data_IF_402882847560
#
_entry.id   IF_402882847560
#
_cell.length_a   1.000
_cell.length_b   1.000
_cell.length_c   1.000
_cell.angle_alpha   90.00
_cell.angle_beta   90.00
_cell.angle_gamma   90.00
#
_symmetry.space_group_name_H-M   'P 1'
#
loop_
_entity.id
_entity.type
_entity.pdbx_description
1 polymer ?
#
# COMPACT_ATOMS: atom_id res chain seq x y z
N UNK A 1 -2.81 3.73 -18.02
CA UNK A 1 -2.64 4.77 -17.52
C UNK A 1 -4.07 5.76 -17.76
N UNK A 2 -4.85 5.77 -18.86
CA UNK A 2 -6.24 6.22 -18.96
C UNK A 2 -6.87 6.44 -17.30
N UNK A 3 -7.60 5.42 -17.54
CA UNK A 3 -8.54 4.62 -16.67
C UNK A 3 -8.09 5.27 -15.09
N UNK A 4 -6.97 4.36 -14.70
CA UNK A 4 -6.21 4.02 -13.18
C UNK A 4 -5.80 5.27 -12.76
N UNK A 5 -4.88 6.50 -13.98
CA UNK A 5 -4.22 7.14 -12.98
C UNK A 5 -5.53 8.33 -12.47
N UNK A 6 -6.46 8.42 -13.16
CA UNK A 6 -7.62 9.72 -12.64
C UNK A 6 -8.45 9.03 -11.67
N UNK A 7 -8.32 7.41 -11.39
CA UNK A 7 -9.50 6.72 -10.57
C UNK A 7 -7.99 6.98 -9.17
N UNK A 8 -6.86 6.75 -9.62
CA UNK A 8 -5.91 7.24 -8.02
C UNK A 8 -6.15 8.75 -7.32
N UNK A 9 -5.89 9.18 -8.54
CA UNK A 9 -6.63 11.00 -7.99
C UNK A 9 -7.52 11.14 -7.51
N UNK A 10 -8.41 10.39 -7.48
CA UNK A 10 -10.08 10.67 -7.27
C UNK A 10 -10.28 10.37 -5.62
N UNK A 11 -9.70 8.86 -5.76
CA UNK A 11 -9.38 8.35 -4.29
C UNK A 11 -8.48 8.81 -3.25
N UNK A 12 -7.40 9.78 -3.68
CA UNK A 12 -6.87 10.76 -3.10
C UNK A 12 -7.65 11.55 -2.32
N UNK A 13 -8.16 12.38 -3.09
CA UNK A 13 -9.26 13.39 -2.77
C UNK A 13 -10.54 13.03 -1.90
N UNK A 14 -10.82 11.54 -1.90
CA UNK A 14 -12.02 10.99 -0.88
C UNK A 14 -11.00 10.71 0.35
N UNK A 15 -9.71 10.60 0.61
CA UNK A 15 -8.87 10.12 1.84
C UNK A 15 -9.67 10.39 3.19
N UNK A 16 -9.99 9.47 4.15
CA UNK A 16 -10.71 9.32 4.89
C UNK A 16 -12.48 9.39 5.07
N UNK A 17 -12.86 9.43 3.57
CA UNK A 17 -14.34 8.67 3.43
C UNK A 17 -14.48 7.41 2.48
N UNK A 18 -13.03 6.63 2.16
CA UNK A 18 -13.41 5.61 1.77
C UNK A 18 -12.51 4.98 2.51
N UNK A 19 -12.59 3.84 2.51
CA UNK A 19 -11.68 2.00 3.18
C UNK A 19 -10.23 2.44 2.30
N UNK A 20 -10.28 3.13 1.47
CA UNK A 20 -8.60 3.00 0.71
C UNK A 20 -7.95 4.23 0.95
N UNK A 21 -6.77 4.12 2.14
CA UNK A 21 -6.16 5.06 2.51
C UNK A 21 -4.95 5.50 1.68
N UNK A 22 -4.64 5.25 0.16
CA UNK A 22 -4.09 5.41 -0.53
C UNK A 22 -4.20 6.65 -1.34
N UNK A 23 -3.04 7.89 -1.28
CA UNK A 23 -3.01 8.77 -2.37
C UNK A 23 -3.09 9.93 -1.46
N UNK A 24 -2.70 9.45 -0.14
CA UNK A 24 -2.01 10.94 0.71
C UNK A 24 -1.04 10.44 1.28
N UNK A 25 0.15 10.99 1.55
CA UNK A 25 1.54 10.77 2.31
C UNK A 25 1.46 10.00 3.46
N UNK A 26 1.53 8.28 3.44
CA UNK A 26 1.40 7.70 4.53
C UNK A 26 2.39 7.79 5.95
N UNK A 27 3.36 8.43 5.93
CA UNK A 27 4.11 8.70 6.90
C UNK A 27 3.53 9.64 7.93
N UNK A 28 2.79 10.51 7.47
CA UNK A 28 1.92 11.74 8.17
C UNK A 28 0.09 10.97 8.47
N UNK A 29 -0.07 9.99 7.80
CA UNK A 29 -1.64 9.87 7.50
C UNK A 29 -1.36 8.34 8.35
N UNK A 30 -0.49 7.61 8.42
CA UNK A 30 -1.10 5.99 8.81
C UNK A 30 -0.75 6.23 10.31
N UNK A 31 -0.21 6.66 11.37
CA UNK A 31 -0.16 6.66 12.69
C UNK A 31 -1.93 7.19 12.91
N UNK A 32 -2.34 8.27 12.72
CA UNK A 32 -3.58 8.76 12.26
C UNK A 32 -4.89 7.72 12.05
N UNK A 33 -4.62 6.96 11.22
CA UNK A 33 -5.59 5.95 11.07
C UNK A 33 -5.23 4.55 12.21
N UNK A 34 -4.03 4.37 12.58
CA UNK A 34 -4.09 3.74 13.48
C UNK A 34 -4.54 4.27 15.33
N UNK A 35 -4.52 5.42 14.99
CA UNK A 35 -5.42 5.99 16.26
C UNK A 35 -6.87 5.95 16.33
N UNK A 36 -7.51 6.43 14.43
CA UNK A 36 -8.67 6.05 14.34
C UNK A 36 -8.88 4.77 14.79
N UNK A 37 -8.23 3.46 14.25
CA UNK A 37 -8.72 1.98 14.58
C UNK A 37 -8.33 1.66 16.11
N UNK A 38 -8.25 2.77 16.85
CA UNK A 38 -7.99 2.64 18.76
C UNK A 38 -9.05 3.80 19.68
N UNK A 39 -9.85 4.17 18.65
CA UNK A 39 -10.24 5.20 19.38
C UNK A 39 -11.33 4.43 20.33
N UNK A 40 -12.11 5.69 21.02
CA UNK A 40 -12.64 4.84 22.19
C UNK A 40 -12.65 3.51 22.68
N UNK A 41 -11.22 3.07 22.95
CA UNK A 41 -11.23 2.02 23.65
C UNK A 41 -11.38 0.87 22.99
N UNK A 42 -11.88 0.67 21.63
CA UNK A 42 -12.11 -0.53 20.46
C UNK A 42 -10.60 -0.41 20.61
N UNK A 43 -10.54 -2.31 19.78
CA UNK A 43 -9.02 -3.24 19.31
C UNK A 43 -8.81 -3.00 17.92
N UNK A 44 -7.84 -2.74 17.40
CA UNK A 44 -7.33 -2.61 15.84
C UNK A 44 -6.96 -4.12 15.53
N UNK A 45 -8.00 -4.59 14.59
CA UNK A 45 -7.52 -6.11 14.01
C UNK A 45 -7.38 -5.91 12.78
N UNK A 46 -5.91 -6.40 12.60
CA UNK A 46 -5.19 -6.26 11.28
C UNK A 46 -4.54 -7.32 10.68
N UNK A 47 -4.76 -7.15 9.28
CA UNK A 47 -4.62 -8.80 8.89
C UNK A 47 -4.53 -9.22 7.31
N UNK A 48 -4.04 -10.06 7.05
CA UNK A 48 -4.17 -10.14 5.32
C UNK A 48 -4.60 -12.05 4.51
N UNK A 49 -5.19 -11.60 3.56
CA UNK A 49 -5.58 -12.80 2.62
C UNK A 49 -4.47 -13.15 1.97
N UNK A 50 -4.57 -14.43 2.45
CA UNK A 50 -3.01 -15.43 1.75
C UNK A 50 -3.48 -15.85 0.53
N UNK A 51 -2.15 -15.41 -0.29
CA UNK A 51 -2.17 -15.79 -1.88
C UNK A 51 -3.08 -15.09 -2.50
N UNK A 52 -3.84 -13.84 -2.05
CA UNK A 52 -5.28 -13.32 -2.75
C UNK A 52 -4.99 -12.95 -4.30
N UNK A 53 -3.61 -12.36 -4.73
CA UNK A 53 -3.51 -12.53 -6.35
C UNK A 53 -3.76 -14.05 -7.40
N UNK A 54 -3.52 -15.14 -6.19
CA UNK A 54 -3.77 -16.23 -7.27
C UNK A 54 -5.25 -17.10 -6.85
N UNK A 55 -5.70 -16.45 -6.03
CA UNK A 55 -7.25 -17.17 -5.30
C UNK A 55 -8.60 -16.48 -5.89
N UNK A 56 -8.16 -15.24 -6.38
CA UNK A 56 -9.29 -14.46 -6.73
C UNK A 56 -9.95 -15.47 -7.91
N UNK A 57 -11.42 -15.70 -8.12
CA UNK A 57 -11.89 -16.16 -9.22
C UNK A 57 -12.31 -15.00 -10.52
N UNK A 58 -13.02 -15.58 -11.17
CA UNK A 58 -12.85 -14.70 -12.47
C UNK A 58 -14.07 -14.05 -12.42
N UNK A 59 -15.47 -14.69 -11.40
CA UNK A 59 -16.65 -13.72 -11.32
C UNK A 59 -16.28 -12.67 -10.26
N UNK A 60 -14.81 -12.78 -9.23
CA UNK A 60 -14.63 -11.46 -8.54
C UNK A 60 -14.19 -10.93 -9.64
N UNK A 61 -13.42 -10.67 -10.58
CA UNK A 61 -12.98 -9.77 -11.59
C UNK A 61 -13.71 -9.08 -12.35
N UNK A 62 -15.01 -10.45 -12.57
CA UNK A 62 -15.76 -9.64 -13.39
C UNK A 62 -17.19 -8.54 -12.78
N UNK A 63 -16.89 -8.83 -11.07
CA UNK A 63 -17.68 -8.12 -10.38
C UNK A 63 -17.17 -6.92 -10.22
N UNK A 64 -15.49 -6.63 -10.07
CA UNK A 64 -14.67 -5.85 -9.74
C UNK A 64 -14.68 -4.31 -11.07
N UNK A 65 -14.38 -5.54 -11.68
CA UNK A 65 -14.51 -4.42 -13.16
C UNK A 65 -16.03 -3.99 -13.64
N UNK A 66 -17.08 -4.46 -13.53
CA UNK A 66 -18.47 -3.77 -13.33
C UNK A 66 -18.67 -2.73 -12.44
N UNK A 67 -18.21 -2.69 -10.81
CA UNK A 67 -18.48 -2.22 -9.86
C UNK A 67 -17.23 -0.47 -10.51
N UNK A 68 -16.24 -1.20 -10.91
CA UNK A 68 -15.40 0.27 -11.45
C UNK A 68 -15.73 0.84 -12.87
N UNK A 69 -16.25 0.42 -14.01
CA UNK A 69 -17.55 0.97 -15.04
C UNK A 69 -17.61 1.81 -14.50
N UNK A 70 -18.37 2.39 -13.54
CA UNK A 70 -19.65 2.79 -13.00
C UNK A 70 -18.73 4.04 -12.62
N UNK A 71 -17.49 4.25 -11.69
CA UNK A 71 -16.61 5.00 -11.66
C UNK A 71 -16.35 5.75 -12.79
N UNK A 72 -16.48 5.77 -13.70
CA UNK A 72 -15.98 5.91 -15.19
C UNK A 72 -16.72 7.03 -16.08
N UNK A 73 -16.67 8.34 -16.24
CA UNK A 73 -17.40 8.83 -17.59
C UNK A 73 -16.80 8.37 -19.07
N UNK A 74 -17.88 7.66 -19.30
CA UNK A 74 -17.62 6.79 -21.09
C UNK A 74 -17.84 7.86 -21.79
N UNK A 75 -17.76 8.96 -21.72
CA UNK A 75 -18.33 9.72 -22.63
C UNK A 75 -19.63 10.77 -22.60
N UNK A 76 -19.71 11.50 -23.92
CA UNK A 76 -20.78 12.61 -24.19
C UNK A 76 -21.77 12.07 -24.99
N UNK A 77 -21.17 11.25 -26.58
CA UNK A 77 -21.50 11.08 -27.27
C UNK A 77 -21.85 9.31 -27.38
N UNK A 78 -22.64 8.69 -27.92
CA UNK A 78 -23.06 7.00 -28.44
C UNK A 78 -21.45 6.69 -28.60
N UNK A 79 -20.81 7.20 -29.53
CA UNK A 79 -19.40 6.71 -30.32
C UNK A 79 -18.51 7.08 -29.11
N UNK A 80 -18.23 8.08 -28.62
CA UNK A 80 -17.41 8.26 -27.46
C UNK A 80 -17.41 6.89 -26.62
N UNK A 81 -18.87 6.64 -26.29
CA UNK A 81 -19.25 5.89 -25.16
C UNK A 81 -18.49 4.33 -25.54
N UNK A 82 -19.26 3.57 -26.65
CA UNK A 82 -19.13 2.45 -27.18
C UNK A 82 -17.61 2.02 -27.76
N UNK A 83 -16.90 2.72 -27.84
CA UNK A 83 -15.12 2.90 -27.96
C UNK A 83 -14.63 2.86 -26.65
N UNK A 84 -14.65 3.57 -25.38
CA UNK A 84 -14.39 3.66 -23.99
C UNK A 84 -14.63 2.29 -23.22
N UNK A 85 -16.08 1.79 -23.52
CA UNK A 85 -16.70 0.36 -23.34
C UNK A 85 -15.95 -0.31 -24.06
N UNK A 86 -15.54 -0.61 -25.33
CA UNK A 86 -14.85 -1.84 -25.89
C UNK A 86 -13.32 -2.00 -25.41
N UNK A 87 -12.93 -0.41 -25.19
CA UNK A 87 -11.88 -0.45 -24.36
C UNK A 87 -11.65 -1.00 -23.12
N UNK A 88 -12.63 -0.83 -22.12
CA UNK A 88 -12.28 -1.41 -20.87
C UNK A 88 -12.68 -2.84 -20.86
N UNK A 89 -13.90 -3.27 -21.46
CA UNK A 89 -13.63 -4.80 -22.00
C UNK A 89 -13.08 -5.41 -22.12
N UNK A 90 -11.99 -4.62 -23.06
CA UNK A 90 -10.88 -5.51 -23.12
C UNK A 90 -9.78 -5.90 -22.25
N UNK A 91 -9.84 -4.67 -21.57
CA UNK A 91 -8.96 -4.34 -20.38
C UNK A 91 -8.93 -5.83 -19.62
N UNK A 92 -10.31 -5.51 -18.96
CA UNK A 92 -11.49 -6.56 -18.25
C UNK A 92 -10.83 -8.40 -18.57
N UNK A 93 -11.07 -8.31 -20.42
CA UNK A 93 -10.60 -9.64 -20.65
C UNK A 93 -9.59 -10.36 -20.74
N UNK A 94 -8.28 -8.99 -20.92
CA UNK A 94 -6.95 -8.97 -20.72
C UNK A 94 -6.37 -9.57 -19.24
N UNK A 95 -7.12 -8.84 -18.15
CA UNK A 95 -7.05 -8.83 -16.93
C UNK A 95 -7.01 -10.39 -16.74
N UNK A 96 -8.46 -10.74 -16.66
CA UNK A 96 -9.07 -11.85 -16.49
C UNK A 96 -8.11 -12.77 -17.13
N UNK A 97 -7.64 -12.87 -18.11
CA UNK A 97 -6.71 -13.80 -18.99
C UNK A 97 -5.49 -13.40 -19.43
N UNK A 98 -5.14 -13.19 -18.38
CA UNK A 98 -3.16 -12.79 -18.49
C UNK A 98 -2.24 -13.68 -19.21
N UNK A 99 -1.82 -13.29 -20.42
CA UNK A 99 -0.97 -14.14 -21.21
C UNK A 99 0.35 -13.53 -19.88
N UNK A 100 1.23 -14.82 -19.83
CA UNK A 100 2.87 -15.14 -18.94
C UNK A 100 3.50 -15.33 -20.16
N UNK A 101 4.53 -14.61 -20.81
CA UNK A 101 5.55 -14.83 -21.60
C UNK A 101 7.10 -15.57 -20.57
N UNK A 102 6.93 -17.13 -21.05
CA UNK A 102 7.95 -17.66 -20.11
C UNK A 102 9.57 -17.60 -20.45
N UNK A 103 10.29 -17.54 -19.89
CA UNK A 103 12.27 -16.96 -20.20
C UNK A 103 12.20 -18.38 -21.42
N UNK A 104 11.57 -19.09 -21.73
CA UNK A 104 11.42 -20.18 -22.92
C UNK A 104 11.40 -19.20 -24.43
N UNK A 105 10.63 -18.20 -24.07
CA UNK A 105 9.69 -17.80 -25.01
C UNK A 105 8.58 -18.32 -25.47
N UNK A 106 7.98 -19.39 -24.67
CA UNK A 106 6.14 -19.88 -24.64
C UNK A 106 5.58 -18.78 -24.08
N UNK A 107 4.02 -18.50 -24.63
CA UNK A 107 3.45 -18.11 -24.31
C UNK A 107 2.41 -19.14 -23.66
N UNK A 108 2.10 -18.66 -22.31
CA UNK A 108 1.06 -19.48 -21.28
C UNK A 108 -0.36 -18.18 -20.92
N UNK A 109 -1.48 -18.83 -20.99
CA UNK A 109 -2.58 -18.19 -20.57
C UNK A 109 -3.08 -18.02 -19.16
N UNK A 110 -3.12 -17.71 -18.35
CA UNK A 110 -3.72 -17.79 -17.31
C UNK A 110 -5.13 -17.17 -16.94
N UNK A 111 -6.28 -18.42 -16.57
CA UNK A 111 -7.39 -18.09 -16.59
C UNK A 111 -7.92 -18.28 -14.86
N UNK A 112 -8.47 -16.53 -14.52
CA UNK A 112 -8.16 -16.81 -13.08
C UNK A 112 -6.65 -16.09 -12.55
N UNK A 113 -7.41 -15.32 -11.22
CA UNK A 113 -5.93 -14.71 -10.44
C UNK A 113 -5.80 -13.59 -11.14
N UNK A 114 -5.40 -12.52 -9.86
CA UNK A 114 -5.27 -11.13 -10.62
C UNK A 114 -3.43 -10.87 -11.53
N UNK A 115 -3.20 -10.19 -12.43
CA UNK A 115 -1.95 -10.01 -12.80
C UNK A 115 -1.04 -9.74 -12.04
N UNK A 116 -0.10 -9.38 -11.56
CA UNK A 116 1.09 -9.06 -11.09
C UNK A 116 1.56 -8.16 -12.09
N UNK A 117 1.27 -6.52 -11.52
CA UNK A 117 1.84 -5.50 -12.22
C UNK A 117 0.96 -5.20 -13.44
N UNK A 118 -0.18 -5.52 -13.26
CA UNK A 118 -1.36 -4.37 -14.08
C UNK A 118 -1.90 -3.16 -12.71
N UNK A 119 -2.04 -1.87 -13.47
CA UNK A 119 -2.01 -0.52 -12.69
C UNK A 119 -3.41 -0.98 -12.06
N UNK A 120 -4.23 -2.13 -12.28
CA UNK A 120 -5.74 -2.36 -11.37
C UNK A 120 -5.60 -4.02 -10.48
N UNK A 121 -4.34 -4.16 -10.25
CA UNK A 121 -3.85 -5.46 -9.12
C UNK A 121 -4.38 -5.11 -8.25
N UNK A 122 -4.08 -4.14 -7.52
CA UNK A 122 -3.75 -3.01 -5.89
C UNK A 122 -5.54 -2.94 -6.25
N UNK A 123 -6.19 -2.12 -6.94
CA UNK A 123 -7.57 -1.83 -6.99
C UNK A 123 -8.03 -3.25 -6.65
N UNK A 124 -8.23 -3.83 -7.74
CA UNK A 124 -9.32 -4.74 -7.45
C UNK A 124 -9.22 -5.70 -6.52
N UNK A 125 -7.97 -6.20 -5.92
CA UNK A 125 -7.88 -7.25 -4.72
C UNK A 125 -8.18 -5.93 -3.55
N UNK A 126 -7.49 -4.75 -3.59
CA UNK A 126 -8.52 -4.11 -2.52
C UNK A 126 -9.89 -4.29 -2.58
N UNK A 127 -10.99 -3.70 -3.84
CA UNK A 127 -12.12 -4.00 -3.53
C UNK A 127 -12.81 -5.70 -3.24
N UNK A 128 -11.87 -6.31 -3.50
CA UNK A 128 -12.49 -7.89 -3.29
C UNK A 128 -11.35 -8.21 -1.72
N UNK A 129 -11.06 -7.76 -1.51
CA UNK A 129 -10.62 -8.04 0.52
C UNK A 129 -11.60 -7.30 1.12
N UNK A 130 -12.07 -5.79 0.59
CA UNK A 130 -13.18 -4.96 1.53
C UNK A 130 -14.03 -5.70 1.41
N UNK A 131 -14.69 -6.38 0.23
CA UNK A 131 -16.01 -7.10 -0.03
C UNK A 131 -16.16 -8.30 1.01
N UNK A 132 -14.78 -9.31 0.83
CA UNK A 132 -14.90 -10.13 1.67
C UNK A 132 -14.72 -10.03 3.30
N UNK A 133 -14.28 -8.41 3.85
CA UNK A 133 -14.38 -8.32 5.52
C UNK A 133 -15.59 -7.56 5.35
N UNK A 134 -16.05 -7.10 4.88
CA UNK A 134 -17.51 -6.54 5.48
C UNK A 134 -18.60 -7.63 5.59
N UNK A 135 -18.51 -8.56 4.34
CA UNK A 135 -19.42 -10.44 4.47
C UNK A 135 -19.33 -10.63 5.06
N UNK A 136 -17.70 -10.65 5.73
CA UNK A 136 -17.69 -11.65 7.56
C UNK A 136 -18.36 -11.47 8.34
N UNK A 137 -17.83 -9.42 8.91
CA UNK A 137 -18.26 -9.25 9.82
C UNK A 137 -20.04 -9.15 9.36
N UNK A 138 -20.75 -9.25 9.06
CA UNK A 138 -22.06 -9.39 8.70
C UNK A 138 -22.39 -10.04 9.41
N UNK A 139 -22.13 -11.31 8.68
CA UNK A 139 -22.19 -12.78 9.07
C UNK A 139 -21.98 -12.63 10.36
N UNK A 140 -20.95 -12.61 11.14
CA UNK A 140 -20.63 -12.83 12.53
C UNK A 140 -21.73 -11.47 13.24
N UNK A 141 -22.99 -11.23 12.71
CA UNK A 141 -23.94 -10.60 13.09
C UNK A 141 -23.57 -8.90 13.84
N UNK A 142 -22.22 -8.35 13.20
CA UNK A 142 -22.07 -6.49 12.72
C UNK A 142 -23.05 -5.94 12.02
N UNK A 143 -23.56 -4.80 12.38
CA UNK A 143 -23.97 -4.03 11.81
C UNK A 143 -23.68 -2.98 10.82
N UNK A 144 -24.13 -2.53 9.67
CA UNK A 144 -23.67 -1.53 9.04
C UNK A 144 -22.46 -0.28 9.25
N UNK A 145 -23.26 -0.23 10.45
CA UNK A 145 -22.67 1.35 11.29
C UNK A 145 -21.37 0.77 11.88
N UNK A 146 -21.44 -0.44 12.37
CA UNK A 146 -20.32 -0.99 12.97
C UNK A 146 -18.93 -0.94 12.08
N UNK A 147 -19.52 -0.72 10.69
CA UNK A 147 -18.37 -1.52 9.90
C UNK A 147 -17.88 -0.47 8.79
N UNK A 148 -19.20 0.58 8.51
CA UNK A 148 -18.36 1.71 7.90
C UNK A 148 -17.81 2.61 8.48
N UNK A 149 -16.73 3.28 7.96
CA UNK A 149 -15.66 4.30 8.42
C UNK A 149 -14.94 3.54 9.47
N UNK A 150 -15.00 2.42 9.87
CA UNK A 150 -14.07 1.48 10.40
C UNK A 150 -13.42 0.78 9.96
N UNK A 151 -12.94 0.38 8.89
CA UNK A 151 -12.30 -0.66 7.53
C UNK A 151 -11.51 -0.13 7.13
N UNK A 152 -10.21 -0.08 7.00
CA UNK A 152 -8.59 -0.09 5.65
C UNK A 152 -8.30 -1.12 5.50
N UNK A 153 -8.06 -1.05 3.73
CA UNK A 153 -8.00 -2.10 3.08
C UNK A 153 -6.91 -1.41 2.06
N UNK A 154 -5.68 -1.94 1.88
CA UNK A 154 -4.82 -2.24 0.42
C UNK A 154 -4.83 -2.90 0.01
N UNK A 155 -4.83 -3.91 -1.03
CA UNK A 155 -4.73 -4.85 -1.50
C UNK A 155 -5.19 -6.44 -0.83
N UNK A 156 -4.48 -6.88 -0.25
CA UNK A 156 -4.57 -8.25 1.05
C UNK A 156 -4.65 -7.64 1.79
N UNK A 157 -3.75 -6.37 2.64
CA UNK A 157 -3.77 -5.97 3.59
C UNK A 157 -5.11 -5.05 4.10
N UNK A 158 -5.65 -5.71 5.30
CA UNK A 158 -6.86 -4.86 6.13
C UNK A 158 -6.90 -4.96 7.12
N UNK A 159 -7.31 -4.00 8.00
CA UNK A 159 -7.04 -3.67 9.29
C UNK A 159 -8.73 -2.91 9.67
N UNK A 160 -9.05 -2.94 10.42
CA UNK A 160 -10.72 -2.81 10.92
C UNK A 160 -10.71 -2.51 12.77
N UNK A 161 -11.55 -1.67 13.39
CA UNK A 161 -11.72 -1.72 14.41
C UNK A 161 -12.69 -2.37 15.17
N UNK A 162 -12.75 -3.16 16.12
CA UNK A 162 -13.34 -3.99 16.51
C UNK A 162 -13.37 -4.49 18.26
N UNK A 163 -14.52 -4.73 18.49
CA UNK A 163 -14.65 -4.85 20.08
C UNK A 163 -13.32 -5.91 20.55
N UNK A 164 -12.93 -5.58 22.23
CA UNK A 164 -12.07 -6.48 22.79
C UNK A 164 -12.20 -8.04 22.84
N UNK A 165 -13.91 -8.16 22.53
CA UNK A 165 -14.20 -10.08 22.47
C UNK A 165 -14.79 -10.56 21.28
N UNK A 166 -14.19 -9.79 19.53
CA UNK A 166 -13.84 -10.02 18.31
C UNK A 166 -13.42 -11.40 18.26
N UNK A 167 -14.27 -12.34 17.77
CA UNK A 167 -13.49 -13.83 17.47
C UNK A 167 -13.16 -13.81 16.28
N UNK A 168 -12.14 -13.75 16.44
CA UNK A 168 -10.89 -13.59 15.48
C UNK A 168 -10.82 -15.43 14.44
N UNK A 169 -11.02 -16.30 15.12
CA UNK A 169 -11.18 -17.81 14.60
C UNK A 169 -12.27 -17.94 13.89
N UNK A 170 -13.48 -17.19 14.37
CA UNK A 170 -14.72 -17.17 13.37
C UNK A 170 -15.02 -16.70 12.13
N UNK A 171 -14.14 -15.09 12.57
CA UNK A 171 -13.87 -14.71 11.06
C UNK A 171 -13.08 -14.94 10.15
N UNK A 172 -11.65 -16.18 10.39
CA UNK A 172 -11.35 -17.19 9.87
C UNK A 172 -12.05 -17.99 8.91
N UNK A 173 -13.22 -18.27 9.99
CA UNK A 173 -13.39 -19.81 9.19
C UNK A 173 -14.88 -18.86 8.51
N UNK A 174 -15.42 -17.97 8.24
CA UNK A 174 -16.39 -17.02 7.81
C UNK A 174 -15.32 -17.13 5.67
N UNK A 175 -14.30 -16.50 6.48
CA UNK A 175 -13.46 -16.04 5.09
C UNK A 175 -12.94 -17.51 4.66
N UNK A 176 -12.65 -18.23 5.22
CA UNK A 176 -12.24 -19.95 4.25
C UNK A 176 -13.85 -20.64 3.85
N UNK A 177 -14.83 -19.96 4.10
CA UNK A 177 -16.36 -20.22 3.93
C UNK A 177 -16.64 -19.97 2.33
N UNK A 178 -15.92 -18.58 1.86
CA UNK A 178 -16.12 -17.71 1.03
C UNK A 178 -14.67 -18.14 -0.20
N UNK A 179 -13.62 -19.47 0.37
CA UNK A 179 -13.08 -19.56 -0.55
C UNK A 179 -11.94 -19.02 -0.48
N UNK A 180 -11.20 -18.24 0.70
CA UNK A 180 -10.02 -17.35 0.70
C UNK A 180 -9.65 -17.96 2.17
N UNK A 181 -8.42 -17.71 2.38
CA UNK A 181 -7.22 -18.08 3.35
C UNK A 181 -7.05 -16.72 4.18
N UNK A 182 -6.94 -16.69 5.25
CA UNK A 182 -6.61 -15.49 6.24
C UNK A 182 -5.15 -16.06 6.53
N UNK A 183 -4.17 -15.17 6.74
CA UNK A 183 -2.53 -15.56 7.05
C UNK A 183 -2.43 -15.19 8.91
N UNK A 184 -2.67 -16.19 9.43
CA UNK A 184 -2.45 -16.46 10.97
C UNK A 184 -1.85 -16.22 11.75
N UNK A 185 -0.24 -15.87 10.91
CA UNK A 185 0.92 -15.83 11.66
C UNK A 185 1.37 -13.88 10.88
N UNK A 186 0.16 -13.30 10.29
CA UNK A 186 -0.07 -11.87 10.42
C UNK A 186 -0.90 -11.35 11.00
N UNK A 187 -1.80 -11.92 11.49
CA UNK A 187 -2.96 -11.44 12.21
C UNK A 187 -2.54 -10.78 13.32
N UNK A 188 -2.97 -9.73 13.54
CA UNK A 188 -2.66 -8.79 14.68
C UNK A 188 -3.95 -8.31 15.31
N UNK A 189 -4.03 -8.74 16.59
CA UNK A 189 -5.28 -8.08 17.63
C UNK A 189 -4.76 -7.35 18.46
N UNK A 190 -4.69 -6.20 19.16
CA UNK A 190 -4.38 -5.42 19.94
C UNK A 190 -5.02 -3.86 19.90
N UNK A 191 -5.26 -3.49 21.57
CA UNK A 191 -5.39 -2.03 21.64
C UNK A 191 -4.46 -0.97 22.15
N UNK A 192 -2.97 -1.32 21.55
CA UNK A 192 -2.05 -0.85 20.97
C UNK A 192 -0.98 -0.60 19.65
N UNK A 193 -1.10 0.45 19.54
CA UNK A 193 -0.73 1.07 18.30
C UNK A 193 0.74 0.59 18.31
N UNK A 194 1.67 0.57 19.09
CA UNK A 194 2.97 -0.05 18.58
C UNK A 194 2.95 -1.59 18.51
N UNK A 195 1.90 -2.48 18.50
CA UNK A 195 1.87 -4.08 17.92
C UNK A 195 0.79 -4.10 16.92
N UNK A 196 0.42 -2.89 16.56
CA UNK A 196 -0.37 -3.09 15.00
C UNK A 196 0.37 -2.55 13.67
N UNK A 197 0.96 -3.46 13.06
CA UNK A 197 1.59 -3.40 12.11
C UNK A 197 0.44 -3.11 10.63
N UNK A 198 0.32 -2.27 9.97
CA UNK A 198 -0.95 -1.75 8.76
C UNK A 198 0.33 -1.71 8.11
N UNK A 199 0.64 -1.50 6.69
CA UNK A 199 1.36 -1.72 5.25
C UNK A 199 2.71 -1.82 5.39
N UNK A 200 3.42 -2.50 6.87
CA UNK A 200 4.28 -2.52 6.99
C UNK A 200 5.26 -1.67 8.18
N UNK A 201 3.93 -0.69 9.02
CA UNK A 201 4.62 0.04 10.00
C UNK A 201 3.57 -0.14 10.89
N UNK A 202 4.11 0.27 12.01
CA UNK A 202 3.18 0.31 13.66
C UNK A 202 3.36 2.08 14.01
N UNK A 203 2.85 2.04 15.13
CA UNK A 203 2.43 3.38 15.41
C UNK A 203 3.75 3.33 17.00
N UNK A 204 4.62 4.74 16.98
CA UNK A 204 5.37 4.69 18.17
C UNK A 204 4.69 6.44 18.29
N UNK A 205 4.52 6.66 19.35
CA UNK A 205 3.97 8.11 20.35
C UNK A 205 2.60 8.63 18.65
N UNK A 206 3.37 9.84 18.21
CA UNK A 206 2.69 10.36 17.11
C UNK A 206 2.91 10.04 15.79
N UNK A 207 3.95 9.22 15.86
CA UNK A 207 4.88 8.62 14.51
C UNK A 207 4.83 7.78 14.24
N UNK A 208 4.97 6.97 12.77
CA UNK A 208 5.05 5.86 12.30
C UNK A 208 6.76 5.11 12.96
N UNK A 209 6.49 3.27 13.05
CA UNK A 209 7.97 3.19 13.54
C UNK A 209 7.91 1.76 12.64
N UNK A 210 9.05 1.37 12.66
CA UNK A 210 9.58 0.35 12.30
C UNK A 210 10.62 -0.30 12.68
N UNK A 211 10.59 -1.22 12.81
CA UNK A 211 11.97 -2.07 13.99
C UNK A 211 13.43 -1.66 13.01
N UNK A 212 14.74 -1.63 13.91
CA UNK A 212 16.00 -1.25 13.73
C UNK A 212 16.40 -2.04 12.13
N UNK A 213 16.37 -3.60 12.69
CA UNK A 213 16.55 -4.28 12.13
C UNK A 213 15.92 -4.76 10.44
N UNK A 214 14.82 -4.27 10.36
CA UNK A 214 13.63 -4.29 8.49
C UNK A 214 14.43 -2.77 8.11
N UNK A 215 14.60 -1.64 8.79
CA UNK A 215 14.92 -0.58 8.25
C UNK A 215 16.50 -0.74 7.66
N UNK A 216 17.18 -1.56 8.52
CA UNK A 216 18.65 -1.92 8.01
C UNK A 216 18.78 -3.06 7.19
N UNK A 217 18.14 -4.17 7.24
CA UNK A 217 17.69 -4.66 6.08
C UNK A 217 17.75 -4.45 4.89
N UNK A 218 16.67 -3.61 4.58
CA UNK A 218 16.09 -2.89 3.71
C UNK A 218 17.27 -1.62 3.02
N UNK A 219 17.82 -1.15 3.83
CA UNK A 219 19.56 -0.23 3.51
C UNK A 219 20.00 -0.66 2.51
N UNK A 220 20.61 -1.93 3.69
CA UNK A 220 21.90 -2.86 3.25
C UNK A 220 21.80 -4.15 2.08
N UNK A 221 20.59 -4.15 1.83
CA UNK A 221 20.39 -5.26 0.92
C UNK A 221 19.10 -4.65 -0.82
N UNK A 222 19.84 -3.73 -1.62
CA UNK A 222 19.37 -3.45 -2.55
C UNK A 222 18.63 -4.46 -3.53
N UNK A 223 17.40 -4.12 -3.78
CA UNK A 223 17.02 -5.25 -5.20
C UNK A 223 17.98 -4.73 -6.47
N UNK A 224 18.46 -3.69 -7.00
CA UNK A 224 19.27 -3.05 -7.57
C UNK A 224 20.70 -2.50 -7.03
N UNK A 225 21.36 -3.02 -8.04
CA UNK A 225 22.28 -2.35 -7.30
C UNK A 225 23.04 -0.42 -7.52
N UNK A 226 23.38 -0.86 -6.49
CA UNK A 226 23.76 0.69 -5.85
C UNK A 226 25.38 1.43 -5.95
N UNK A 227 25.23 1.95 -7.75
CA UNK A 227 26.73 2.41 -7.88
C UNK A 227 27.42 3.34 -7.16
N UNK A 228 26.80 4.51 -6.42
CA UNK A 228 27.35 5.23 -6.02
C UNK A 228 27.06 5.91 -4.24
N UNK A 229 28.14 6.37 -3.60
CA UNK A 229 27.46 7.18 -2.24
C UNK A 229 26.56 7.84 -2.40
N UNK A 230 26.09 8.54 -3.35
CA UNK A 230 24.56 9.24 -3.52
C UNK A 230 23.77 8.85 -3.06
N UNK A 231 23.48 7.65 -3.98
CA UNK A 231 22.24 6.53 -4.15
C UNK A 231 22.38 5.95 -2.84
N UNK A 232 23.69 5.38 -2.14
CA UNK A 232 23.56 4.62 -0.69
C UNK A 232 22.76 5.56 0.08
N UNK A 233 23.32 6.67 0.06
CA UNK A 233 22.93 7.88 1.18
C UNK A 233 21.43 7.97 0.91
N UNK A 234 20.80 8.44 -0.23
CA UNK A 234 19.33 8.46 -0.82
C UNK A 234 18.63 7.20 -0.51
N UNK A 235 19.30 6.27 0.11
CA UNK A 235 18.26 4.92 0.61
C UNK A 235 18.43 5.25 1.79
N UNK A 236 19.62 5.32 2.43
CA UNK A 236 19.50 5.58 4.03
C UNK A 236 18.71 6.57 4.39
N UNK A 237 18.69 8.00 4.46
CA UNK A 237 17.72 9.03 4.29
C UNK A 237 16.40 8.46 4.22
N UNK A 238 16.07 7.65 3.14
CA UNK A 238 14.55 6.86 2.87
C UNK A 238 13.95 6.12 4.08
N UNK A 239 14.95 5.58 4.82
CA UNK A 239 15.18 4.45 5.46
C UNK A 239 15.13 5.21 7.05
N UNK A 240 15.38 6.77 7.43
CA UNK A 240 15.38 7.60 7.90
C UNK A 240 13.99 7.96 8.28
N UNK A 241 13.41 8.53 7.04
CA UNK A 241 12.15 8.78 7.01
C UNK A 241 11.42 7.60 7.42
N UNK A 242 11.55 6.72 7.03
CA UNK A 242 10.78 5.56 7.11
C UNK A 242 10.57 5.14 8.62
N UNK A 243 11.74 5.41 9.52
CA UNK A 243 11.91 5.26 10.78
C UNK A 243 10.49 6.38 12.12
N UNK A 244 9.71 7.21 10.70
CA UNK A 244 9.08 8.43 11.35
C UNK A 244 10.17 8.99 12.27
N UNK A 245 11.60 9.34 11.52
CA UNK A 245 12.07 10.17 12.62
C UNK A 245 12.98 9.50 13.99
N UNK A 246 12.26 8.47 14.49
CA UNK A 246 12.72 8.49 15.92
C UNK A 246 13.69 7.64 15.75
N UNK A 247 14.70 7.45 14.80
CA UNK A 247 15.79 6.49 14.75
C UNK A 247 17.33 7.43 15.06
N UNK A 248 17.55 7.22 16.12
CA UNK A 248 18.86 8.41 16.28
C UNK A 248 20.25 7.54 15.66
N UNK A 249 20.23 6.09 15.09
CA UNK A 249 21.38 5.73 14.50
C UNK A 249 21.17 6.21 13.24
N UNK A 250 20.19 5.71 12.77
CA UNK A 250 19.67 6.25 11.12
C UNK A 250 19.71 7.46 10.94
N UNK A 251 19.48 8.61 11.89
CA UNK A 251 19.83 10.08 12.08
C UNK A 251 21.20 10.11 11.63
N UNK A 252 21.90 9.64 12.51
CA UNK A 252 23.78 9.81 12.47
C UNK A 252 24.42 9.12 11.51
N UNK A 253 23.58 7.97 11.07
CA UNK A 253 24.42 7.47 9.97
C UNK A 253 24.32 8.36 8.80
N UNK A 254 23.31 8.61 8.53
CA UNK A 254 22.92 9.67 7.03
C UNK A 254 23.72 11.07 6.94
N UNK A 255 23.40 11.15 8.33
CA UNK A 255 24.89 12.31 8.84
C UNK A 255 26.37 12.24 8.03
N UNK A 256 26.85 10.65 8.74
CA UNK A 256 28.04 10.53 7.89
C UNK A 256 28.09 10.08 6.81
N UNK A 257 27.16 9.48 6.25
CA UNK A 257 26.91 9.32 4.81
C UNK A 257 26.36 10.71 3.87
N UNK A 258 26.37 11.94 3.94
CA UNK A 258 26.53 12.96 3.60
C UNK A 258 27.32 13.65 3.88
N UNK A 259 28.45 13.60 4.40
CA UNK A 259 29.82 13.64 4.77
C UNK A 259 31.24 13.03 3.97
N UNK A 260 30.55 11.75 3.68
CA UNK A 260 31.49 11.17 2.92
C UNK A 260 30.92 11.19 1.27
N UNK A 261 29.45 11.46 1.05
CA UNK A 261 29.01 12.10 -0.46
C UNK A 261 29.87 13.16 -0.67
N UNK A 262 30.01 14.11 -0.18
CA UNK A 262 30.95 15.24 -0.36
C UNK A 262 32.02 15.09 -0.43
N UNK A 263 32.93 14.13 -0.20
CA UNK A 263 34.10 13.80 -0.17
C UNK A 263 34.56 13.04 -1.32
N UNK A 264 33.58 12.45 -1.81
CA UNK A 264 33.56 11.23 -3.03
C UNK A 264 32.39 11.96 -4.36
N UNK A 265 32.71 12.72 -4.82
CA UNK A 265 31.75 13.32 -5.81
C UNK A 265 32.01 11.80 -6.92
N UNK A 266 30.47 12.05 -7.52
CA UNK A 266 30.01 10.58 -8.17
C UNK A 266 31.54 10.35 -9.20
N UNK A 267 31.55 9.21 -10.13
CA UNK A 267 32.15 9.19 -11.09
C UNK A 267 31.25 10.28 -12.27
N UNK A 268 32.06 11.08 -13.16
CA UNK A 268 31.48 11.53 -14.36
C UNK A 268 30.91 10.70 -15.15
N UNK A 269 31.23 9.46 -15.56
CA UNK A 269 30.83 8.23 -16.19
C UNK A 269 30.00 7.24 -16.21
N UNK A 270 28.97 7.74 -14.73
CA UNK A 270 27.95 7.13 -14.09
C UNK A 270 26.86 7.70 -14.39
N UNK A 271 25.99 7.00 -15.13
CA UNK A 271 24.02 7.64 -14.96
C UNK A 271 23.69 7.87 -13.65
N UNK A 272 24.27 9.12 -13.56
CA UNK A 272 23.29 9.82 -12.59
C UNK A 272 21.73 10.16 -12.80
N UNK A 273 20.56 9.51 -12.00
CA UNK A 273 19.32 9.52 -11.90
C UNK A 273 19.17 10.45 -10.88
N UNK A 274 18.70 11.75 -11.00
CA UNK A 274 18.16 12.34 -9.62
C UNK A 274 16.84 11.93 -8.84
N UNK A 275 17.84 11.02 -8.03
CA UNK A 275 16.60 10.83 -6.76
C UNK A 275 16.28 11.72 -5.83
N UNK A 276 15.87 12.67 -6.28
CA UNK A 276 15.38 14.62 -5.61
C UNK A 276 13.85 14.36 -6.24
N UNK A 277 13.38 13.39 -7.76
CA UNK A 277 12.31 13.64 -7.72
C UNK A 277 11.17 12.66 -6.84
N UNK A 278 11.75 11.83 -6.13
CA UNK A 278 10.86 11.08 -4.97
C UNK A 278 10.83 12.26 -4.16
N UNK A 279 11.71 13.06 -3.43
CA UNK A 279 12.10 13.59 -2.72
C UNK A 279 10.44 14.68 -2.91
N UNK A 280 10.81 15.14 -3.55
CA UNK A 280 10.17 16.85 -4.36
C UNK A 280 8.50 15.94 -4.47
N UNK A 281 8.42 14.80 -5.31
CA UNK A 281 6.88 15.08 -5.54
C UNK A 281 5.95 13.84 -3.94
N UNK A 282 6.63 13.46 -3.21
CA UNK A 282 6.01 12.99 -2.25
C UNK A 282 6.31 13.77 -0.77
N UNK A 283 7.26 14.35 -0.43
CA UNK A 283 7.44 15.39 0.70
C UNK A 283 7.44 17.22 0.55
N UNK A 284 7.30 17.25 -0.93
CA UNK A 284 7.41 18.66 -1.50
C UNK A 284 8.67 19.52 -1.66
N UNK A 285 9.64 19.05 -1.21
CA UNK A 285 10.90 19.64 -1.28
C UNK A 285 11.77 19.59 -1.95
N UNK A 286 12.28 20.92 -2.04
CA UNK A 286 12.83 20.65 -3.51
C UNK A 286 14.48 20.79 -3.53
N UNK A 287 15.20 21.05 -2.47
CA UNK A 287 16.43 20.61 -1.93
C UNK A 287 16.88 19.82 -1.04
N UNK A 288 17.48 18.88 -1.07
CA UNK A 288 17.45 17.88 -0.49
C UNK A 288 19.03 18.44 0.95
N UNK A 289 18.58 19.03 2.18
CA UNK A 289 19.43 19.17 3.22
C UNK A 289 20.57 19.26 3.30
N UNK A 290 21.65 20.03 3.50
CA UNK A 290 23.19 20.06 3.11
C UNK A 290 23.41 19.38 4.59
N UNK A 291 22.88 19.58 5.69
CA UNK A 291 22.70 19.22 7.17
C UNK A 291 21.26 18.65 7.09
N UNK A 292 21.36 16.84 7.36
CA UNK A 292 20.11 16.28 7.51
C UNK A 292 20.10 16.31 8.65
N UNK A 293 19.70 17.15 10.17
CA UNK A 293 19.45 17.52 11.11
C UNK A 293 17.69 16.77 11.05
N UNK A 294 17.93 15.79 12.08
CA UNK A 294 16.41 15.31 11.94
C UNK A 294 15.20 16.72 12.09
N UNK A 295 15.27 17.43 12.65
CA UNK A 295 14.79 18.85 13.10
C UNK A 295 14.67 19.71 11.55
N UNK A 296 15.26 19.17 10.64
CA UNK A 296 15.21 19.97 9.33
C UNK A 296 14.16 19.27 8.31
N UNK A 297 13.72 18.17 8.27
CA UNK A 297 13.05 17.63 7.96
C UNK A 297 11.40 17.18 8.29
N UNK A 298 11.49 17.41 10.25
CA UNK A 298 10.43 16.91 10.96
C UNK A 298 8.78 17.65 10.71
N UNK A 299 9.04 18.94 10.46
CA UNK A 299 7.68 20.04 9.90
C UNK A 299 7.46 19.67 8.61
N UNK A 300 8.29 18.63 7.63
CA UNK A 300 7.85 18.72 6.17
C UNK A 300 7.47 16.85 6.11
N UNK A 301 8.25 15.61 7.32
CA UNK A 301 7.16 14.58 7.11
C UNK A 301 6.35 14.45 7.55
#
# INVERSE_FOLDING_TARGET
>A
MRYVIPLMKRFGSLFGRIPYPVGRNMTKALPMLIDHLLNDGKWGFVTDVSKLDTSIGPDWIDWAFSFLKEMFFMGMTRSAITRNENVFEFLKYYFKRTPILLPSGELLRKYGGVPSGSGFTQIVDTLVTTLLTIYAMLVMGYEEEDIIDEIFVVGDDMATSVPKDFDVPHFCRIVAMAGYEVNIKKVMFSNKGLELKFLGYSKHGGNIFRPIDELLQTALFPEKFVGNSDRARMRVMGQTIASGLCNGFFSKFNYWMAEHASLFPPDPGEIYIPQKRWIKNVLGIEDIPQTICVFDIYPLV
#
